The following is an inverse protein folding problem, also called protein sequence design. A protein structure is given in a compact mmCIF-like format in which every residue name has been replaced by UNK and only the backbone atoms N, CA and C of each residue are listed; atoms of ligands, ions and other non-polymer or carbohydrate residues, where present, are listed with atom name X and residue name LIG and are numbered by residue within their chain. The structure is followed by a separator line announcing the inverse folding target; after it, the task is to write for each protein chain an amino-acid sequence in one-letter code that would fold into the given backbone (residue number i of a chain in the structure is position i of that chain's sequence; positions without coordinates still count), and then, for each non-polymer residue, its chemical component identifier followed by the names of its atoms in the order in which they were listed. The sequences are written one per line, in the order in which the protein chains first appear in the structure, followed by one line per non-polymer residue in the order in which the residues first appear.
data_IF_209689364245
#
_entry.id   IF_209689364245
#
_cell.length_a   1.000
_cell.length_b   1.000
_cell.length_c   1.000
_cell.angle_alpha   90.00
_cell.angle_beta   90.00
_cell.angle_gamma   90.00
#
_symmetry.space_group_name_H-M   'P 1'
#
loop_
_entity.id
_entity.type
_entity.pdbx_description
1 polymer ?
#
# COMPACT_ATOMS: atom_id res chain seq x y z
N UNK A 1 -4.89 10.63 19.67
CA UNK A 1 -4.00 10.90 19.07
C UNK A 1 -4.63 11.92 17.57
N UNK A 2 -4.43 12.54 17.52
CA UNK A 2 -5.60 13.39 16.55
C UNK A 2 -5.53 13.12 15.21
N UNK A 3 -6.52 12.88 14.36
CA UNK A 3 -6.69 12.71 13.01
C UNK A 3 -6.11 13.62 11.85
N UNK A 4 -5.36 14.43 12.44
CA UNK A 4 -4.73 15.31 11.70
C UNK A 4 -3.35 16.14 12.94
N UNK A 5 -2.39 16.27 12.13
CA UNK A 5 -1.10 16.60 12.16
C UNK A 5 -0.54 17.27 11.50
N UNK A 6 0.17 18.69 11.68
CA UNK A 6 0.89 19.43 10.76
C UNK A 6 0.12 19.87 8.98
N UNK A 7 -1.10 19.02 9.09
CA UNK A 7 -1.91 19.21 7.96
C UNK A 7 -1.46 18.16 6.70
N UNK A 8 -1.12 17.29 7.64
CA UNK A 8 -1.39 15.65 7.38
C UNK A 8 -2.52 15.02 8.37
N UNK A 9 -3.35 14.48 6.84
CA UNK A 9 -4.78 13.90 7.41
C UNK A 9 -4.70 12.31 7.26
N UNK A 10 -5.15 11.69 8.63
CA UNK A 10 -4.77 10.17 8.61
C UNK A 10 -5.79 9.93 7.54
N UNK A 11 -5.58 8.98 6.49
CA UNK A 11 -6.58 8.75 5.40
C UNK A 11 -7.41 7.79 6.03
N UNK A 12 -8.85 8.21 5.13
CA UNK A 12 -10.14 7.56 5.46
C UNK A 12 -10.73 6.30 5.68
N UNK A 13 -9.33 5.55 5.22
CA UNK A 13 -9.41 3.92 5.02
C UNK A 13 -8.90 3.41 6.29
N UNK A 14 -7.96 4.54 7.35
CA UNK A 14 -7.69 3.72 8.68
C UNK A 14 -8.72 4.29 9.55
N UNK A 15 -9.56 4.99 9.60
CA UNK A 15 -10.76 5.59 9.94
C UNK A 15 -11.54 4.62 10.04
N UNK A 16 -11.96 4.29 9.22
CA UNK A 16 -13.38 3.16 8.99
C UNK A 16 -13.58 1.68 9.85
N UNK A 17 -12.50 1.45 10.60
CA UNK A 17 -12.74 0.28 11.08
C UNK A 17 -13.06 -0.86 10.50
N UNK A 18 -13.17 -1.07 9.20
CA UNK A 18 -12.80 -2.12 8.07
C UNK A 18 -11.51 -2.82 8.06
N UNK A 19 -11.64 -3.59 9.09
CA UNK A 19 -10.34 -4.42 8.84
C UNK A 19 -9.72 -4.85 7.66
N UNK A 20 -10.74 -5.09 6.55
CA UNK A 20 -10.37 -6.07 5.39
C UNK A 20 -9.47 -4.97 4.46
N UNK A 21 -10.29 -4.09 4.19
CA UNK A 21 -9.83 -2.15 3.36
C UNK A 21 -8.56 -1.87 4.16
N UNK A 22 -7.92 -2.08 5.68
CA UNK A 22 -7.02 -1.59 6.29
C UNK A 22 -6.17 -2.28 6.24
N UNK A 23 -6.25 -4.10 5.57
CA UNK A 23 -5.51 -5.17 5.65
C UNK A 23 -4.72 -4.72 4.50
N UNK A 24 -5.91 -4.55 2.89
CA UNK A 24 -5.44 -4.43 1.69
C UNK A 24 -4.41 -3.26 1.85
N UNK A 25 -4.90 -1.93 2.19
CA UNK A 25 -3.97 -0.61 2.37
C UNK A 25 -3.08 -1.32 2.80
N UNK A 26 -2.83 -1.61 3.64
CA UNK A 26 -1.14 -1.80 3.93
C UNK A 26 -1.00 -2.57 3.33
N UNK A 27 -0.82 -3.28 2.88
CA UNK A 27 -0.53 -4.34 1.91
C UNK A 27 -0.10 -3.55 0.41
N UNK A 28 -0.70 -2.61 0.07
CA UNK A 28 -0.41 -1.98 -1.34
C UNK A 28 0.40 -0.63 -1.14
N UNK A 29 0.15 -0.10 0.63
CA UNK A 29 1.24 0.50 0.80
C UNK A 29 2.38 0.07 0.91
N UNK A 30 2.66 -1.33 1.86
CA UNK A 30 4.47 -2.00 2.02
C UNK A 30 4.62 -1.95 0.44
N UNK A 31 3.71 -2.83 -0.54
CA UNK A 31 4.34 -2.88 -2.37
C UNK A 31 4.85 -1.76 -3.02
N UNK A 32 4.09 -0.77 -2.56
CA UNK A 32 4.27 0.59 -3.04
C UNK A 32 5.72 1.20 -2.75
N UNK A 33 6.00 1.05 -1.15
CA UNK A 33 7.38 1.58 -1.04
C UNK A 33 8.38 0.72 -1.22
N UNK A 34 8.35 -0.53 -1.25
CA UNK A 34 9.28 -1.50 -1.79
C UNK A 34 9.72 -1.45 -3.70
N UNK A 35 8.55 -0.80 -4.35
CA UNK A 35 7.90 -0.65 -5.72
C UNK A 35 9.87 0.55 -5.66
N UNK A 36 8.68 1.37 -5.41
CA UNK A 36 9.53 2.60 -5.25
C UNK A 36 10.56 2.77 -5.21
N UNK A 37 11.56 2.22 -3.89
CA UNK A 37 12.74 2.48 -3.19
C UNK A 37 13.64 1.36 -3.15
N UNK A 38 13.07 0.01 -3.48
CA UNK A 38 13.43 -1.36 -3.25
C UNK A 38 13.41 -2.21 -4.22
N UNK A 39 13.06 -1.91 -5.52
CA UNK A 39 12.51 -2.80 -6.85
C UNK A 39 13.32 -4.48 -6.47
N UNK A 40 14.50 -4.16 -6.23
CA UNK A 40 15.62 -5.31 -6.13
C UNK A 40 14.92 -6.76 -5.26
N UNK A 41 14.08 -6.33 -3.94
CA UNK A 41 13.68 -7.12 -3.19
C UNK A 41 12.56 -7.80 -3.97
N UNK A 42 11.82 -7.37 -4.67
CA UNK A 42 10.46 -7.74 -5.42
C UNK A 42 10.58 -8.57 -6.30
N UNK A 43 11.93 -9.12 -6.96
CA UNK A 43 12.62 -9.88 -7.95
C UNK A 43 12.43 -11.31 -7.65
N UNK A 44 12.84 -11.62 -6.28
CA UNK A 44 12.53 -12.87 -5.62
C UNK A 44 11.31 -13.04 -4.65
N UNK A 45 10.49 -12.04 -4.61
CA UNK A 45 9.39 -12.25 -4.13
C UNK A 45 8.00 -13.53 -3.93
N UNK A 46 7.88 -14.15 -3.99
CA UNK A 46 6.83 -14.73 -3.88
C UNK A 46 5.57 -14.05 -3.71
N UNK A 47 5.08 -13.23 -4.66
CA UNK A 47 3.58 -12.42 -4.88
C UNK A 47 2.25 -13.96 -4.40
N UNK A 48 1.65 -13.30 -3.60
CA UNK A 48 0.10 -14.34 -4.28
C UNK A 48 -0.73 -13.62 -4.66
N UNK A 49 -1.45 -14.05 -5.16
CA UNK A 49 -2.34 -13.19 -6.47
C UNK A 49 -3.05 -12.17 -6.92
N UNK A 50 -3.46 -12.23 -4.53
CA UNK A 50 -4.06 -10.64 -4.47
C UNK A 50 -2.66 -9.34 -4.57
N UNK A 51 -1.79 -9.67 -4.16
CA UNK A 51 -0.63 -8.86 -4.07
C UNK A 51 0.02 -8.47 -5.40
N UNK A 52 -0.18 -9.45 -6.31
CA UNK A 52 0.24 -8.99 -8.19
C UNK A 52 -0.70 -8.41 -8.26
N UNK A 53 -1.78 -8.57 -8.29
CA UNK A 53 -2.68 -7.69 -9.03
C UNK A 53 -2.48 -5.51 -8.35
N UNK A 54 -2.60 -5.85 -7.32
CA UNK A 54 -1.84 -4.65 -6.33
C UNK A 54 -0.92 -4.21 -6.59
N UNK A 55 0.13 -4.99 -7.34
CA UNK A 55 1.17 -4.19 -8.09
C UNK A 55 1.13 -3.57 -9.39
N UNK A 56 0.60 -4.59 -9.89
CA UNK A 56 0.51 -3.97 -11.79
C UNK A 56 -0.63 -3.00 -11.35
N UNK A 57 -1.33 -2.72 -10.36
CA UNK A 57 -2.14 -1.71 -10.15
C UNK A 57 -1.21 -0.36 -9.98
N UNK A 58 -0.24 -0.71 -9.01
CA UNK A 58 1.08 0.64 -8.70
C UNK A 58 1.84 1.00 -9.70
N UNK A 59 2.25 -0.06 -11.07
CA UNK A 59 2.80 0.05 -11.79
C UNK A 59 2.79 1.06 -12.79
N UNK A 60 1.20 0.68 -13.18
CA UNK A 60 0.22 1.58 -14.01
C UNK A 60 0.36 2.85 -13.65
N UNK A 61 0.09 3.10 -12.12
CA UNK A 61 -0.50 4.60 -11.42
C UNK A 61 1.16 5.44 -11.31
N UNK A 62 2.06 4.54 -11.27
CA UNK A 62 3.72 4.95 -11.54
C UNK A 62 3.93 5.84 -12.92
N UNK A 63 3.19 5.21 -14.03
CA UNK A 63 3.64 5.64 -15.67
C UNK A 63 3.17 7.09 -15.84
#
# INVERSE_FOLDING_TARGET
RPAEFRGMKVPDVLLSGHHVNIRRWRMEQSLRKTWERRPDLLENYAFTDEERHILEEIKVEGK
#
